data_IF_066978359043
#
_entry.id   IF_066978359043
#
_cell.length_a   1.000
_cell.length_b   1.000
_cell.length_c   1.000
_cell.angle_alpha   90.00
_cell.angle_beta   90.00
_cell.angle_gamma   90.00
#
_symmetry.space_group_name_H-M   'P 1'
#
loop_
_entity.id
_entity.type
_entity.pdbx_description
1 polymer ?
#
# COMPACT_ATOMS: atom_id res chain seq x y z
N UNK A 1 19.32 14.77 -0.04
CA UNK A 1 19.11 15.66 -1.61
C UNK A 1 17.66 16.20 -1.88
N UNK A 2 17.97 17.34 -2.56
CA UNK A 2 16.67 18.28 -2.23
C UNK A 2 15.65 17.26 -3.43
N UNK A 3 14.82 16.88 -3.64
CA UNK A 3 13.63 16.37 -4.34
C UNK A 3 12.74 17.31 -4.88
N UNK A 4 13.06 18.11 -5.36
CA UNK A 4 11.99 18.90 -5.20
C UNK A 4 11.65 19.65 -6.06
N UNK A 5 11.75 19.22 -7.71
CA UNK A 5 11.14 19.28 -9.25
C UNK A 5 10.51 18.18 -9.13
N UNK A 6 8.84 18.37 -9.41
CA UNK A 6 8.09 17.94 -9.55
C UNK A 6 7.07 18.04 -8.35
N UNK A 7 7.73 17.54 -7.24
CA UNK A 7 6.84 17.18 -6.17
C UNK A 7 5.61 17.74 -5.85
N UNK A 8 4.97 17.24 -5.22
CA UNK A 8 3.43 17.92 -5.13
C UNK A 8 3.28 17.27 -3.09
N UNK A 9 2.62 18.71 -2.17
CA UNK A 9 2.51 18.30 -1.24
C UNK A 9 0.66 18.29 -1.04
N UNK A 10 -0.50 17.19 -0.29
CA UNK A 10 -1.53 17.22 0.11
C UNK A 10 -1.57 17.41 1.58
N UNK A 11 -1.99 18.67 2.03
CA UNK A 11 -2.52 18.57 3.65
C UNK A 11 -3.96 18.31 3.79
N UNK A 12 -4.16 17.79 4.84
CA UNK A 12 -5.61 17.38 5.30
C UNK A 12 -5.57 17.08 6.85
N UNK A 13 -6.66 16.95 7.41
CA UNK A 13 -6.89 16.04 8.51
C UNK A 13 -7.17 14.95 8.60
N UNK A 14 -6.86 14.32 9.12
CA UNK A 14 -7.30 13.18 9.88
C UNK A 14 -8.74 12.39 10.52
N UNK A 15 -9.81 11.85 9.61
CA UNK A 15 -10.71 11.97 9.76
C UNK A 15 -11.57 11.04 10.58
N UNK A 16 -12.90 10.90 10.96
CA UNK A 16 -13.35 9.70 12.16
C UNK A 16 -13.45 8.43 11.31
N UNK A 17 -14.01 8.69 10.03
CA UNK A 17 -13.99 7.36 9.48
C UNK A 17 -12.57 6.34 8.42
N UNK A 18 -11.81 7.20 9.15
CA UNK A 18 -10.23 6.95 8.42
C UNK A 18 -9.41 5.45 9.84
N UNK A 19 -10.26 5.48 11.01
CA UNK A 19 -9.93 5.29 12.18
C UNK A 19 -9.91 3.50 12.01
N UNK A 20 -9.19 2.55 12.27
CA UNK A 20 -9.67 1.17 12.68
C UNK A 20 -9.94 1.20 13.80
N UNK A 21 -10.34 0.14 14.43
CA UNK A 21 -10.66 -0.81 16.16
C UNK A 21 -9.43 -0.02 17.25
N UNK A 22 -8.34 -0.09 16.80
CA UNK A 22 -7.06 0.26 17.81
C UNK A 22 -7.17 1.50 17.94
N UNK A 23 -7.98 2.56 17.66
CA UNK A 23 -8.20 4.23 17.66
C UNK A 23 -7.30 5.02 16.73
N UNK A 24 -6.04 4.18 16.03
CA UNK A 24 -5.33 4.59 14.36
C UNK A 24 -5.76 4.75 13.33
N UNK A 25 -5.39 5.15 12.16
CA UNK A 25 -5.47 4.95 10.81
C UNK A 25 -5.11 3.56 10.09
N UNK A 26 -6.56 3.02 9.41
CA UNK A 26 -6.07 1.92 8.96
C UNK A 26 -5.11 2.05 7.78
N UNK A 27 -4.36 1.10 7.47
CA UNK A 27 -3.45 0.71 6.07
C UNK A 27 -4.59 1.29 4.76
N UNK A 28 -5.83 1.21 4.88
CA UNK A 28 -6.36 1.31 3.68
C UNK A 28 -6.58 2.85 3.45
N UNK A 29 -6.76 3.92 5.02
CA UNK A 29 -7.00 4.85 4.78
C UNK A 29 -5.66 5.98 4.42
N UNK A 30 -4.64 5.53 4.79
CA UNK A 30 -3.05 5.37 4.25
C UNK A 30 -3.13 5.23 3.05
N UNK A 31 -3.15 4.25 2.07
CA UNK A 31 -3.25 3.64 0.93
C UNK A 31 -4.13 5.07 0.34
N UNK A 32 -5.41 4.98 0.63
CA UNK A 32 -6.17 6.19 -0.14
C UNK A 32 -5.54 7.70 -0.11
N UNK A 33 -4.57 8.12 0.96
CA UNK A 33 -4.13 9.46 0.64
C UNK A 33 -2.93 9.71 -0.20
N UNK A 34 -2.25 8.22 0.15
CA UNK A 34 -1.26 8.16 -1.21
C UNK A 34 -1.62 8.43 -2.39
N UNK A 35 -2.80 7.64 -2.65
CA UNK A 35 -3.67 7.59 -4.14
C UNK A 35 -3.54 8.83 -3.82
N UNK A 36 -4.71 9.54 -3.56
CA UNK A 36 -5.49 10.83 -3.95
C UNK A 36 -4.34 12.18 -4.32
N UNK A 37 -2.99 12.11 -3.09
CA UNK A 37 -1.53 12.55 -3.95
C UNK A 37 -0.69 12.26 -4.68
N UNK A 38 -1.02 11.35 -5.02
CA UNK A 38 -0.55 10.87 -6.80
C UNK A 38 -1.17 11.12 -7.29
N UNK A 39 -1.96 10.89 -7.50
CA UNK A 39 -3.38 11.39 -9.09
C UNK A 39 -3.66 12.59 -9.30
N UNK A 40 -3.60 13.89 -7.91
CA UNK A 40 -3.54 15.49 -8.17
C UNK A 40 -1.93 15.82 -8.68
N UNK A 41 -1.32 14.86 -8.18
CA UNK A 41 0.48 15.13 -9.13
C UNK A 41 0.71 15.25 -10.36
N UNK A 42 -0.17 13.76 -10.78
CA UNK A 42 -0.12 13.44 -11.93
C UNK A 42 -0.86 14.16 -12.76
N UNK A 43 -1.96 14.73 -12.40
CA UNK A 43 -2.90 15.49 -13.31
C UNK A 43 -2.29 16.86 -13.54
N UNK A 44 -0.98 17.73 -12.59
CA UNK A 44 -0.82 18.54 -12.03
C UNK A 44 0.53 18.79 -13.07
N UNK A 45 0.85 17.44 -13.80
CA UNK A 45 2.30 17.37 -14.48
C UNK A 45 1.88 16.53 -15.81
N UNK A 46 0.36 16.63 -16.11
CA UNK A 46 0.11 16.38 -17.29
C UNK A 46 0.77 14.71 -17.51
N UNK A 47 0.48 13.64 -16.50
CA UNK A 47 0.39 12.24 -17.26
C UNK A 47 -0.44 11.80 -16.17
N UNK A 48 -2.03 12.26 -15.64
CA UNK A 48 -3.09 12.18 -15.04
C UNK A 48 -3.72 11.03 -15.84
N UNK A 49 -4.50 10.42 -15.34
CA UNK A 49 -4.99 9.28 -16.36
C UNK A 49 -6.13 10.05 -17.26
N UNK A 50 -6.48 11.38 -17.38
CA UNK A 50 -6.55 11.73 -18.52
C UNK A 50 -5.94 11.74 -19.59
N UNK A 51 -4.46 12.10 -19.47
CA UNK A 51 -3.70 12.64 -20.07
C UNK A 51 -3.60 11.04 -20.85
N UNK A 52 -3.49 9.63 -19.98
CA UNK A 52 -3.13 8.45 -20.82
C UNK A 52 -4.05 7.53 -21.47
N UNK A 53 -5.24 8.52 -21.70
CA UNK A 53 -6.82 8.05 -22.07
C UNK A 53 -6.66 8.29 -23.85
N UNK A 54 -5.89 9.45 -23.33
CA UNK A 54 -5.19 10.08 -25.19
C UNK A 54 -4.56 9.35 -25.82
N UNK A 55 -3.60 7.93 -25.43
CA UNK A 55 -2.74 7.13 -25.55
C UNK A 55 -3.00 5.93 -25.73
N UNK A 56 -4.68 5.94 -25.44
CA UNK A 56 -5.34 4.31 -25.28
C UNK A 56 -4.75 3.58 -23.87
N UNK A 57 -3.96 4.44 -22.92
CA UNK A 57 -3.73 3.21 -21.97
C UNK A 57 -4.38 3.60 -20.57
N UNK A 58 -3.83 2.95 -19.79
CA UNK A 58 -3.96 3.54 -18.20
C UNK A 58 -2.94 3.19 -17.29
N UNK A 59 -2.80 3.66 -16.57
CA UNK A 59 -1.90 3.37 -15.18
C UNK A 59 -2.33 2.40 -13.96
N UNK A 60 -1.67 1.28 -14.23
CA UNK A 60 -1.41 0.19 -13.03
C UNK A 60 -0.84 0.07 -12.08
N UNK A 61 -0.99 0.46 -10.77
CA UNK A 61 -0.26 0.26 -9.66
C UNK A 61 0.51 -1.94 -9.68
N UNK A 62 1.53 -1.88 -9.62
CA UNK A 62 2.05 -3.09 -9.81
C UNK A 62 2.94 -3.63 -8.16
N UNK A 63 3.27 -2.27 -7.55
CA UNK A 63 3.94 -2.88 -5.99
C UNK A 63 3.98 -1.51 -5.57
N UNK A 64 3.33 -1.50 -4.04
CA UNK A 64 3.55 -0.65 -2.98
C UNK A 64 4.35 -0.71 -1.87
N UNK A 65 5.39 -0.33 -1.54
CA UNK A 65 6.43 -0.41 -0.21
C UNK A 65 6.54 0.41 0.76
N UNK A 66 5.92 0.57 1.82
CA UNK A 66 5.68 1.46 3.30
C UNK A 66 6.43 1.20 4.08
N UNK A 67 7.19 1.91 5.01
CA UNK A 67 7.73 1.94 6.28
C UNK A 67 6.68 2.75 7.17
N UNK A 68 6.60 2.43 7.88
CA UNK A 68 5.47 2.87 9.24
C UNK A 68 6.16 3.02 10.45
N UNK A 69 6.33 4.46 10.81
CA UNK A 69 7.09 4.44 11.57
C UNK A 69 6.05 4.61 13.11
N UNK A 70 4.88 5.29 12.61
CA UNK A 70 3.37 5.36 13.29
C UNK A 70 2.28 5.89 12.44
N UNK A 71 1.41 5.18 12.76
CA UNK A 71 -0.25 5.57 12.41
C UNK A 71 -0.90 6.43 12.69
N UNK A 72 -1.50 7.44 12.31
CA UNK A 72 -1.92 8.69 13.25
C UNK A 72 -3.06 8.63 13.65
N UNK A 73 -3.54 9.61 14.41
CA UNK A 73 -5.10 9.58 15.01
C UNK A 73 -5.70 10.71 14.62
N UNK A 74 -7.12 10.31 14.68
CA UNK A 74 -8.17 11.03 14.35
C UNK A 74 -7.88 12.41 14.74
N UNK A 75 -8.73 13.50 13.66
CA UNK A 75 -8.16 14.78 14.14
C UNK A 75 -6.57 15.67 14.04
N UNK A 76 -5.67 14.59 13.61
CA UNK A 76 -3.93 14.83 13.38
C UNK A 76 -3.92 15.89 11.94
N UNK A 77 -3.52 16.85 11.79
CA UNK A 77 -2.96 17.19 10.66
C UNK A 77 -1.84 16.49 10.10
N UNK A 78 -1.94 16.19 8.88
CA UNK A 78 -0.90 15.41 8.07
C UNK A 78 -0.36 16.29 6.89
N UNK A 79 0.37 16.33 5.78
CA UNK A 79 1.36 16.70 5.09
C UNK A 79 1.59 15.25 4.27
N UNK A 80 0.90 14.72 3.36
CA UNK A 80 1.56 13.50 1.86
C UNK A 80 2.73 14.56 1.02
N UNK A 81 3.63 14.32 1.19
CA UNK A 81 5.06 14.65 0.21
C UNK A 81 4.75 13.58 -0.85
N UNK A 82 5.02 14.11 -2.16
CA UNK A 82 4.84 12.79 -3.37
C UNK A 82 5.78 13.80 -4.49
N UNK A 83 6.61 12.21 -5.23
CA UNK A 83 6.91 13.03 -6.40
C UNK A 83 7.31 11.91 -7.08
N UNK A 84 7.19 11.94 -8.42
CA UNK A 84 7.82 11.25 -9.31
C UNK A 84 8.89 10.93 -9.71
N UNK A 85 9.51 9.67 -10.21
CA UNK A 85 10.89 9.01 -9.81
C UNK A 85 11.18 9.16 -11.33
N UNK A 86 11.39 7.93 -11.84
CA UNK A 86 11.69 7.79 -13.12
C UNK A 86 10.74 6.54 -13.74
N UNK A 87 10.68 6.75 -15.12
CA UNK A 87 9.69 6.06 -16.32
C UNK A 87 10.55 5.45 -17.10
N UNK A 88 11.27 4.36 -16.84
CA UNK A 88 11.66 3.17 -18.03
C UNK A 88 10.67 2.16 -18.06
N UNK A 89 11.00 1.18 -17.94
CA UNK A 89 9.66 0.02 -18.10
C UNK A 89 8.71 -0.23 -17.22
N UNK A 90 9.02 0.56 -15.83
CA UNK A 90 7.96 0.77 -14.95
C UNK A 90 8.72 2.28 -14.27
N UNK A 91 7.02 2.89 -14.20
CA UNK A 91 7.46 4.27 -13.44
C UNK A 91 7.36 4.40 -12.05
N UNK A 92 7.74 4.92 -11.73
CA UNK A 92 8.01 4.83 -10.00
C UNK A 92 7.79 6.67 -9.35
N UNK A 93 7.70 6.40 -7.74
CA UNK A 93 7.11 7.05 -6.91
C UNK A 93 7.36 7.56 -5.65
N UNK A 94 7.77 8.21 -5.29
CA UNK A 94 8.05 8.36 -4.00
C UNK A 94 6.90 9.01 -2.88
N UNK A 95 6.94 8.84 -1.94
CA UNK A 95 5.96 9.09 -0.55
C UNK A 95 6.49 9.46 0.50
N UNK A 96 6.37 10.54 1.15
CA UNK A 96 6.86 10.87 2.75
C UNK A 96 5.64 11.47 3.55
N UNK A 97 4.74 10.88 5.04
CA UNK A 97 4.13 11.67 5.41
C UNK A 97 4.66 12.08 6.17
N UNK A 98 3.99 13.22 6.61
CA UNK A 98 5.01 14.04 8.07
C UNK A 98 3.71 14.31 9.08
N UNK A 99 3.65 14.50 10.00
CA UNK A 99 2.76 15.15 11.07
C UNK A 99 2.90 16.62 11.44
N UNK A 100 2.14 16.94 12.36
CA UNK A 100 2.22 18.78 12.39
C UNK A 100 3.14 19.33 12.87
N UNK A 101 4.37 18.67 13.38
CA UNK A 101 5.52 19.05 13.49
C UNK A 101 6.45 18.82 12.82
N UNK A 102 6.38 18.35 11.34
CA UNK A 102 6.88 18.21 10.30
C UNK A 102 8.00 16.79 10.87
N UNK A 103 7.51 15.93 11.73
CA UNK A 103 8.41 14.33 11.50
C UNK A 103 7.73 13.42 10.91
N UNK A 104 8.79 13.01 10.07
CA UNK A 104 7.96 11.84 9.64
C UNK A 104 7.66 10.58 9.75
N UNK A 105 5.96 10.35 9.66
CA UNK A 105 5.67 8.76 10.17
C UNK A 105 5.96 7.61 8.95
N UNK A 106 5.69 7.98 7.65
CA UNK A 106 5.52 6.86 6.91
C UNK A 106 6.53 7.37 5.63
N UNK A 107 7.05 6.35 5.41
CA UNK A 107 8.29 6.37 4.13
C UNK A 107 7.71 5.66 2.99
N UNK A 108 7.72 5.99 1.18
CA UNK A 108 7.74 5.00 0.69
C UNK A 108 7.62 4.91 -0.81
N UNK A 109 7.99 4.13 -1.86
CA UNK A 109 7.64 4.26 -2.88
C UNK A 109 6.49 3.36 -3.77
N UNK A 110 6.17 3.56 -4.89
CA UNK A 110 5.22 2.67 -6.09
C UNK A 110 5.81 2.80 -7.08
N UNK A 111 5.59 1.46 -7.69
CA UNK A 111 5.84 1.30 -9.21
C UNK A 111 4.62 0.89 -9.86
N UNK A 112 5.00 1.67 -10.98
CA UNK A 112 3.41 1.70 -11.96
C UNK A 112 3.57 0.96 -13.67
N UNK A 113 3.00 0.39 -14.28
CA UNK A 113 3.02 0.31 -15.47
C UNK A 113 1.74 0.55 -16.24
N UNK A 114 1.76 0.57 -17.24
CA UNK A 114 0.49 1.17 -18.52
C UNK A 114 -0.11 0.00 -19.12
N UNK A 115 -1.16 -0.19 -18.85
CA UNK A 115 -2.42 -1.15 -19.78
C UNK A 115 -2.94 -0.50 -21.06
N UNK A 116 -2.40 -1.30 -21.96
CA UNK A 116 -3.57 -1.25 -23.42
C UNK A 116 -5.24 -1.27 -23.15
N UNK A 117 -5.84 -0.05 -23.15
CA UNK A 117 -7.57 -0.45 -23.25
C UNK A 117 -7.81 -1.09 -23.86
N UNK A 118 -7.87 -1.29 -24.78
CA UNK A 118 -8.26 -2.47 -25.69
C UNK A 118 -8.48 -4.20 -25.78
N UNK A 119 -6.97 -4.22 -25.35
CA UNK A 119 -6.64 -5.76 -25.40
C UNK A 119 -6.21 -6.21 -23.78
N UNK A 120 -6.22 -5.01 -23.22
CA UNK A 120 -5.71 -5.22 -21.43
C UNK A 120 -4.43 -5.67 -21.42
N UNK A 121 -3.77 -6.03 -22.70
CA UNK A 121 -2.41 -6.19 -22.24
C UNK A 121 -1.58 -5.18 -21.89
N UNK A 122 -0.60 -5.73 -20.94
CA UNK A 122 0.71 -4.49 -20.93
C UNK A 122 1.15 -4.29 -22.21
N UNK A 123 1.43 -2.66 -21.43
CA UNK A 123 1.59 -1.56 -22.98
C UNK A 123 3.50 -0.98 -22.07
N UNK A 124 3.40 -0.25 -23.11
CA UNK A 124 5.50 0.17 -22.65
C UNK A 124 4.70 1.93 -22.68
N UNK A 125 5.00 2.37 -21.26
CA UNK A 125 4.86 3.66 -21.44
C UNK A 125 5.06 4.57 -22.65
N UNK A 126 4.62 5.36 -23.30
CA UNK A 126 4.16 6.43 -24.28
C UNK A 126 5.29 7.43 -24.03
N UNK A 127 6.32 7.80 -25.32
CA UNK A 127 7.21 8.59 -25.55
C UNK A 127 7.12 9.60 -24.80
N UNK A 128 6.08 10.64 -25.01
CA UNK A 128 5.39 11.51 -24.60
C UNK A 128 4.91 11.54 -22.95
N UNK A 129 4.64 10.90 -22.59
CA UNK A 129 3.98 10.69 -21.25
C UNK A 129 6.24 10.49 -20.09
N UNK A 130 6.49 9.49 -20.75
CA UNK A 130 8.01 8.92 -20.17
C UNK A 130 8.80 10.42 -20.19
N UNK A 131 9.04 11.52 -21.27
CA UNK A 131 9.75 12.58 -21.27
C UNK A 131 8.83 13.75 -19.83
N UNK A 132 8.24 13.40 -19.46
CA UNK A 132 7.44 14.16 -18.69
C UNK A 132 7.90 13.94 -17.00
N UNK A 133 8.56 13.01 -16.66
CA UNK A 133 8.96 11.97 -16.03
C UNK A 133 10.62 12.86 -15.58
N UNK A 134 10.44 13.03 -14.29
CA UNK A 134 12.22 13.96 -14.03
C UNK A 134 13.25 12.20 -13.77
N UNK A 135 14.37 12.75 -14.72
CA UNK A 135 15.67 12.00 -13.85
C UNK A 135 15.89 11.62 -12.84
N UNK A 136 15.09 11.20 -11.68
CA UNK A 136 16.12 10.90 -10.60
C UNK A 136 15.99 9.83 -9.84
N UNK A 137 16.54 9.39 -8.85
CA UNK A 137 16.96 8.13 -8.56
C UNK A 137 15.07 7.72 -8.32
N UNK A 138 15.57 6.49 -8.39
CA UNK A 138 14.63 5.69 -7.74
C UNK A 138 14.03 5.67 -6.23
N UNK A 139 13.16 5.57 -5.38
CA UNK A 139 13.00 5.84 -3.89
C UNK A 139 13.38 3.91 -3.30
N UNK A 140 14.68 3.86 -3.86
CA UNK A 140 15.47 2.58 -4.15
C UNK A 140 15.35 1.86 -2.51
N UNK A 141 15.32 2.57 -1.58
CA UNK A 141 14.68 2.52 0.04
C UNK A 141 13.62 2.18 0.69
N UNK A 142 12.82 2.04 -0.12
CA UNK A 142 11.47 1.33 -0.27
C UNK A 142 10.84 0.18 -0.91
N UNK A 143 12.13 -0.49 -2.13
CA UNK A 143 11.73 -1.81 -2.02
C UNK A 143 12.57 -2.98 -1.01
N UNK A 144 12.38 -3.73 -0.96
CA UNK A 144 12.31 -4.97 0.20
C UNK A 144 13.07 -6.35 -0.95
N UNK A 145 14.07 -6.82 -1.31
CA UNK A 145 14.36 -7.67 -1.82
C UNK A 145 13.72 -7.25 -3.35
N UNK A 146 13.81 -8.20 -4.41
CA UNK A 146 13.45 -8.80 -5.59
C UNK A 146 12.10 -9.07 -5.64
N UNK A 147 11.89 -10.22 -5.07
CA UNK A 147 10.38 -10.62 -5.08
C UNK A 147 9.86 -11.06 -3.47
N UNK A 148 8.45 -10.78 -3.33
CA UNK A 148 7.89 -11.53 -2.50
C UNK A 148 8.19 -12.93 -2.60
N UNK A 149 8.11 -13.37 -1.05
CA UNK A 149 8.22 -15.41 -1.91
C UNK A 149 6.88 -15.52 -1.29
N UNK A 150 6.24 -16.85 -2.47
CA UNK A 150 4.87 -17.41 -2.11
C UNK A 150 4.59 -17.96 -0.70
N UNK A 151 3.59 -17.45 -0.77
CA UNK A 151 2.73 -18.28 0.74
C UNK A 151 3.09 -20.09 0.16
N UNK A 152 3.49 -20.46 1.57
CA UNK A 152 3.68 -21.89 1.25
C UNK A 152 3.11 -22.67 2.64
N UNK A 153 2.68 -24.28 2.39
CA UNK A 153 2.11 -25.01 3.68
C UNK A 153 0.33 -24.74 3.96
N UNK A 154 -0.05 -25.60 4.41
CA UNK A 154 -1.44 -25.47 4.87
C UNK A 154 -1.68 -24.91 6.24
N UNK A 155 -1.04 -24.19 7.03
CA UNK A 155 -1.44 -23.90 8.55
C UNK A 155 -1.21 -22.21 8.26
N UNK A 156 -1.49 -21.76 6.89
CA UNK A 156 -2.07 -20.42 7.11
C UNK A 156 -3.84 -20.06 7.35
N UNK A 157 -3.81 -18.92 8.48
CA UNK A 157 -4.99 -18.40 8.39
C UNK A 157 -5.57 -18.14 7.59
N UNK A 158 -6.91 -18.20 6.91
CA UNK A 158 -7.64 -18.07 6.02
C UNK A 158 -8.69 -16.70 6.11
N UNK A 159 -9.42 -16.25 5.08
CA UNK A 159 -10.47 -15.60 5.13
C UNK A 159 -11.25 -15.94 3.84
N UNK A 160 -12.56 -16.17 3.86
CA UNK A 160 -13.43 -16.28 2.44
C UNK A 160 -14.02 -14.54 2.64
N UNK A 161 -13.96 -13.60 1.34
CA UNK A 161 -14.82 -12.65 1.12
C UNK A 161 -14.99 -12.55 -0.40
N UNK A 162 -16.26 -11.91 -0.53
CA UNK A 162 -16.89 -11.50 -1.96
C UNK A 162 -16.50 -10.05 -2.42
N UNK A 163 -16.09 -9.79 -3.60
CA UNK A 163 -16.06 -8.28 -3.77
C UNK A 163 -17.40 -7.38 -3.78
N UNK A 164 -17.51 -6.42 -3.18
CA UNK A 164 -18.63 -5.91 -3.00
C UNK A 164 -18.56 -5.05 -4.23
N UNK A 165 -19.83 -3.75 -4.08
CA UNK A 165 -20.07 -2.79 -5.17
C UNK A 165 -18.70 -1.86 -4.60
N UNK A 166 -18.99 -1.46 -3.34
CA UNK A 166 -17.76 -0.42 -2.66
C UNK A 166 -16.57 -0.69 -2.36
N UNK A 167 -16.12 -2.02 -3.28
CA UNK A 167 -14.34 -2.08 -3.22
C UNK A 167 -14.42 -1.70 -4.69
N UNK A 168 -15.50 -1.21 -5.80
CA UNK A 168 -14.74 -0.78 -7.09
C UNK A 168 -14.49 0.40 -6.31
N UNK A 169 -13.56 0.70 -8.04
CA UNK A 169 -13.02 2.13 -8.00
C UNK A 169 -14.21 2.64 -9.58
N UNK A 170 -13.60 3.84 -10.13
CA UNK A 170 -14.50 4.38 -10.97
C UNK A 170 -14.52 3.55 -12.45
N UNK A 171 -12.90 2.81 -12.69
CA UNK A 171 -13.09 1.82 -13.46
C UNK A 171 -13.75 0.50 -13.78
N UNK A 172 -14.23 0.27 -12.84
CA UNK A 172 -15.34 -0.92 -11.91
C UNK A 172 -14.21 -1.67 -11.61
N UNK A 173 -13.10 -2.08 -11.14
CA UNK A 173 -12.28 -2.37 -10.82
C UNK A 173 -12.25 -2.74 -9.63
N UNK A 174 -11.52 -3.11 -8.21
CA UNK A 174 -11.05 -3.36 -7.40
C UNK A 174 -10.20 -2.24 -7.00
N UNK A 175 -10.82 -1.35 -6.38
CA UNK A 175 -9.20 -0.32 -5.25
C UNK A 175 -7.98 -1.01 -5.14
N UNK A 176 -7.36 -0.21 -5.27
CA UNK A 176 -6.06 -0.92 -4.65
C UNK A 176 -6.07 -1.09 -3.14
N UNK A 177 -6.63 0.06 -2.79
CA UNK A 177 -6.66 0.24 -1.28
C UNK A 177 -7.37 -0.89 -0.35
N UNK A 178 -8.33 -1.75 -1.15
CA UNK A 178 -9.47 -2.55 -0.70
C UNK A 178 -8.57 -3.85 0.31
N UNK A 179 -7.43 -3.98 -1.32
CA UNK A 179 -6.53 -4.90 -0.53
C UNK A 179 -5.92 -5.28 0.56
N UNK A 180 -5.74 -3.52 0.81
CA UNK A 180 -4.78 -3.46 2.46
C UNK A 180 -5.68 -3.76 3.58
N UNK A 181 -7.01 -3.64 3.06
CA UNK A 181 -7.75 -4.19 4.33
C UNK A 181 -8.08 -5.87 4.09
N UNK A 182 -8.47 -5.85 3.38
CA UNK A 182 -8.09 -7.60 3.07
C UNK A 182 -7.11 -8.36 3.79
N UNK A 183 -6.00 -7.71 3.51
CA UNK A 183 -4.64 -8.54 4.00
C UNK A 183 -5.14 -8.24 5.63
N UNK A 184 -5.56 -7.28 6.49
CA UNK A 184 -5.92 -7.43 7.59
C UNK A 184 -7.15 -8.62 8.15
N UNK A 185 -7.98 -8.89 7.36
CA UNK A 185 -8.89 -9.50 7.72
C UNK A 185 -8.33 -11.31 8.42
N UNK A 186 -7.17 -11.45 7.82
CA UNK A 186 -5.98 -12.47 8.19
C UNK A 186 -5.68 -12.27 9.76
N UNK A 187 -5.26 -11.52 10.11
CA UNK A 187 -4.67 -11.24 11.09
C UNK A 187 -5.40 -11.88 12.33
N UNK A 188 -4.44 -12.00 13.62
CA UNK A 188 -5.72 -12.47 14.86
C UNK A 188 -6.14 -10.97 15.14
N UNK A 189 -7.69 -11.02 15.74
CA UNK A 189 -8.41 -10.39 16.35
C UNK A 189 -7.14 -9.13 17.16
N UNK A 190 -7.22 -8.24 17.03
CA UNK A 190 -6.42 -7.33 17.63
C UNK A 190 -7.72 -7.08 19.57
N UNK A 191 -6.88 -7.83 20.55
CA UNK A 191 -7.65 -7.87 21.70
C UNK A 191 -8.12 -6.41 22.04
N UNK A 192 -9.46 -6.28 22.03
CA UNK A 192 -10.66 -5.07 21.95
C UNK A 192 -9.96 -4.31 23.77
N UNK A 193 -9.56 -3.59 24.07
CA UNK A 193 -9.57 -2.79 25.31
C UNK A 193 -10.48 -3.03 25.89
N UNK A 194 -11.03 -4.72 26.84
CA UNK A 194 -11.92 -4.70 27.56
C UNK A 194 -11.59 -3.68 28.79
N UNK A 195 -12.60 -2.30 29.21
CA UNK A 195 -12.31 -1.39 30.10
C UNK A 195 -12.29 -2.36 31.20
N UNK A 196 -10.77 -2.31 31.58
CA UNK A 196 -10.53 -2.60 33.59
C UNK A 196 -10.16 -4.28 33.18
N UNK A 197 -9.52 -5.12 32.36
CA UNK A 197 -9.04 -6.38 32.09
C UNK A 197 -8.01 -6.76 31.54
N UNK A 198 -6.74 -7.45 32.85
CA UNK A 198 -5.28 -7.70 31.63
C UNK A 198 -5.92 -8.84 31.07
N UNK A 199 -5.50 -8.47 29.78
CA UNK A 199 -5.61 -9.76 28.57
C UNK A 199 -4.18 -9.23 27.83
N UNK A 200 -3.12 -9.95 28.65
CA UNK A 200 -1.50 -9.78 27.76
C UNK A 200 -1.64 -9.25 26.50
N UNK A 201 -2.06 -8.62 25.71
CA UNK A 201 -1.95 -8.76 23.86
C UNK A 201 -1.14 -7.47 24.02
N UNK A 202 -0.03 -7.06 23.63
CA UNK A 202 0.42 -5.79 22.94
C UNK A 202 -0.15 -5.56 21.70
N UNK A 203 -0.52 -4.46 21.52
CA UNK A 203 -0.91 -4.14 19.89
C UNK A 203 0.11 -4.23 18.80
N UNK A 204 -0.31 -5.05 18.07
CA UNK A 204 0.21 -5.10 16.57
C UNK A 204 0.39 -4.07 15.59
N UNK A 205 1.88 -3.17 15.87
CA UNK A 205 1.49 -2.01 14.95
C UNK A 205 2.55 -2.50 13.49
N UNK A 206 2.04 -1.56 12.23
CA UNK A 206 2.68 -2.01 10.99
C UNK A 206 3.97 -1.62 10.28
N UNK A 207 5.09 -2.14 10.81
CA UNK A 207 6.47 -0.94 10.60
C UNK A 207 6.82 -1.16 9.02
N UNK A 208 6.39 -2.23 8.34
CA UNK A 208 6.26 -2.81 6.92
C UNK A 208 5.35 -2.90 5.96
N UNK A 209 4.85 -2.79 5.02
CA UNK A 209 3.80 -2.98 3.89
C UNK A 209 4.96 -2.92 2.59
N UNK A 210 4.69 -4.21 2.37
CA UNK A 210 5.42 -4.23 0.65
C UNK A 210 3.90 -5.45 -0.45
N UNK A 211 3.87 -4.73 -1.12
CA UNK A 211 2.70 -5.27 -1.54
C UNK A 211 2.76 -5.51 -2.94
N UNK A 212 2.44 -6.07 -3.83
CA UNK A 212 2.49 -6.58 -5.53
C UNK A 212 1.24 -7.26 -5.99
N UNK A 213 0.36 -6.19 -6.78
CA UNK A 213 -0.68 -6.49 -7.17
C UNK A 213 -0.21 -7.40 -8.74
N UNK A 214 -1.32 -8.42 -8.97
CA UNK A 214 -0.93 -9.01 -10.11
C UNK A 214 -1.81 -9.29 -10.75
N UNK A 215 -3.38 -9.08 -10.57
CA UNK A 215 -4.41 -9.31 -11.31
C UNK A 215 -4.98 -8.33 -10.70
N UNK A 216 -6.34 -7.86 -11.70
CA UNK A 216 -7.22 -7.40 -11.41
C UNK A 216 -8.37 -8.41 -10.82
N UNK A 217 -9.21 -7.59 -9.90
CA UNK A 217 -10.67 -8.66 -9.25
C UNK A 217 -11.66 -7.33 -9.82
N UNK A 218 -13.13 -8.15 -9.98
CA UNK A 218 -14.11 -7.54 -10.66
C UNK A 218 -15.60 -7.72 -9.72
N UNK A 219 -16.27 -7.23 -9.87
CA UNK A 219 -17.84 -7.14 -9.16
C UNK A 219 -18.11 -8.99 -8.83
N UNK A 220 -18.79 -9.41 -7.60
CA UNK A 220 -18.98 -10.57 -7.19
C UNK A 220 -17.56 -11.53 -7.31
N UNK A 221 -16.75 -11.53 -7.25
CA UNK A 221 -15.48 -13.06 -7.62
C UNK A 221 -15.17 -12.61 -5.72
N UNK A 222 -15.17 -14.38 -5.81
CA UNK A 222 -14.98 -14.79 -4.50
C UNK A 222 -13.86 -14.90 -4.04
N UNK A 223 -12.59 -14.89 -3.41
CA UNK A 223 -11.68 -14.58 -3.33
C UNK A 223 -11.23 -15.13 -1.92
N UNK A 224 -10.12 -16.14 -1.53
CA UNK A 224 -9.47 -16.22 -0.44
C UNK A 224 -8.12 -15.79 0.00
N UNK A 225 -8.11 -14.79 1.26
CA UNK A 225 -7.07 -13.94 2.00
C UNK A 225 -6.41 -15.15 2.47
N UNK A 226 -4.97 -15.48 2.42
CA UNK A 226 -4.46 -15.86 3.32
C UNK A 226 -3.45 -15.65 4.03
N UNK A 227 -2.76 -15.96 5.20
CA UNK A 227 -1.46 -15.41 6.30
C UNK A 227 -0.94 -16.47 6.56
N UNK A 228 0.10 -16.21 6.88
CA UNK A 228 1.17 -17.11 7.33
C UNK A 228 2.41 -16.64 7.94
N UNK A 229 2.67 -17.16 9.46
CA UNK A 229 4.36 -16.32 9.94
C UNK A 229 5.26 -16.76 8.62
N UNK A 230 6.06 -16.17 8.57
CA UNK A 230 7.48 -16.53 8.25
C UNK A 230 8.57 -15.62 8.61
N UNK A 231 9.65 -16.57 8.58
CA UNK A 231 10.97 -15.73 8.20
C UNK A 231 11.25 -15.00 7.91
N UNK A 232 11.99 -13.95 8.59
CA UNK A 232 12.09 -12.60 7.13
C UNK A 232 12.51 -12.95 5.66
N UNK A 233 12.61 -12.60 4.58
CA UNK A 233 13.07 -13.11 3.26
C UNK A 233 14.42 -12.12 3.79
N UNK A 234 15.71 -12.88 3.12
CA UNK A 234 16.76 -12.68 3.13
C UNK A 234 17.15 -11.56 2.83
N UNK A 235 17.58 -10.33 3.42
CA UNK A 235 17.81 -9.42 3.16
C UNK A 235 16.44 -8.27 3.79
N UNK A 236 15.55 -8.36 4.13
CA UNK A 236 14.26 -7.54 4.81
C UNK A 236 15.34 -7.01 6.13
N UNK A 237 14.81 -6.13 6.51
CA UNK A 237 15.36 -5.16 7.45
C UNK A 237 15.27 -5.19 8.89
N UNK A 238 15.84 -6.08 9.98
CA UNK A 238 15.33 -6.70 11.41
C UNK A 238 14.64 -5.42 12.09
N UNK A 239 15.37 -3.91 11.39
CA UNK A 239 14.53 -2.88 11.97
C UNK A 239 13.96 -2.14 11.28
N UNK A 240 12.78 -0.92 11.32
CA UNK A 240 12.39 -0.27 10.35
C UNK A 240 12.08 0.76 10.56
N UNK A 241 12.50 2.01 10.04
CA UNK A 241 13.13 3.41 10.74
C UNK A 241 13.25 3.51 12.30
N UNK A 242 14.12 2.41 12.33
CA UNK A 242 15.18 2.66 13.95
C UNK A 242 14.31 1.51 15.07
N UNK A 243 12.84 1.13 14.38
CA UNK A 243 12.26 0.25 14.74
C UNK A 243 12.25 -1.06 14.49
N UNK A 244 12.35 -1.99 16.19
CA UNK A 244 12.49 -3.77 16.04
C UNK A 244 11.48 -4.39 15.38
N UNK A 245 11.44 -4.81 14.34
CA UNK A 245 10.69 -5.95 13.58
C UNK A 245 10.27 -7.09 14.90
N UNK A 246 9.14 -7.81 15.43
CA UNK A 246 9.30 -8.65 15.78
C UNK A 246 8.22 -10.04 15.44
N UNK A 247 7.72 -9.44 14.39
CA UNK A 247 6.27 -10.25 13.73
C UNK A 247 6.94 -10.09 12.01
N UNK A 248 6.62 -11.22 10.92
CA UNK A 248 7.06 -11.10 9.80
C UNK A 248 5.57 -11.80 9.52
N UNK A 249 4.62 -11.52 8.50
CA UNK A 249 3.65 -12.34 7.95
C UNK A 249 4.19 -12.22 6.43
N UNK A 250 3.88 -13.28 5.57
CA UNK A 250 3.35 -13.77 4.06
C UNK A 250 1.58 -13.46 4.20
N UNK A 251 1.11 -12.99 3.08
CA UNK A 251 0.01 -12.77 2.98
C UNK A 251 -0.51 -13.21 0.88
N UNK A 252 -1.56 -13.44 0.68
CA UNK A 252 -1.85 -14.36 -0.65
C UNK A 252 -3.20 -14.39 -0.50
N UNK A 253 -3.79 -13.60 -1.63
CA UNK A 253 -5.03 -13.32 -2.39
C UNK A 253 -4.99 -14.25 -3.48
N UNK A 254 -6.33 -14.78 -3.88
CA UNK A 254 -6.36 -15.62 -4.66
C UNK A 254 -7.71 -16.06 -4.93
N UNK A 255 -7.91 -16.43 -5.97
CA UNK A 255 -9.22 -16.08 -6.94
C UNK A 255 -10.12 -17.61 -6.33
N UNK A 256 -11.29 -17.96 -5.73
CA UNK A 256 -11.42 -19.09 -5.34
C UNK A 256 -11.96 -20.31 -6.47
N UNK A 257 -12.13 -19.68 -7.53
CA UNK A 257 -13.03 -20.29 -8.69
C UNK A 257 -11.23 -21.05 -9.40
N UNK A 258 -10.28 -20.84 -9.53
CA UNK A 258 -9.06 -21.08 -10.25
C UNK A 258 -7.45 -21.04 -9.23
N UNK A 259 -8.06 -20.43 -8.20
CA UNK A 259 -6.43 -20.48 -7.58
C UNK A 259 -5.35 -19.73 -7.82
N UNK A 260 -5.84 -18.59 -8.80
CA UNK A 260 -5.25 -17.72 -9.23
C UNK A 260 -5.30 -16.54 -8.17
N UNK A 261 -3.52 -16.63 -8.31
CA UNK A 261 -3.21 -15.26 -6.99
C UNK A 261 -3.07 -13.60 -8.05
N UNK A 262 -4.10 -12.78 -7.24
CA UNK A 262 -4.23 -11.56 -7.27
C UNK A 262 -3.40 -10.66 -6.49
N UNK A 263 -3.22 -11.07 -5.64
CA UNK A 263 -2.35 -10.12 -4.91
C UNK A 263 -1.42 -11.47 -3.65
N UNK A 264 0.18 -10.64 -3.57
CA UNK A 264 0.96 -11.06 -2.69
C UNK A 264 1.70 -9.75 -1.41
N UNK A 265 1.70 -10.39 -0.44
CA UNK A 265 2.40 -9.03 0.24
C UNK A 265 2.97 -9.81 1.09
N UNK A 266 4.18 -8.84 2.20
CA UNK A 266 4.50 -9.33 3.20
C UNK A 266 4.55 -7.94 4.09
N UNK A 267 3.99 -8.34 5.47
CA UNK A 267 4.13 -7.35 6.70
C UNK A 267 5.22 -7.54 7.56
N UNK A 268 5.45 -6.23 7.98
CA UNK A 268 6.53 -6.70 9.30
C UNK A 268 6.07 -5.52 10.70
N UNK A 269 5.35 -6.29 11.72
CA UNK A 269 5.11 -5.83 12.93
C UNK A 269 5.98 -5.50 14.15
N UNK A 270 5.80 -5.09 15.18
CA UNK A 270 6.13 -4.69 16.46
C UNK A 270 5.12 -4.72 17.32
N UNK A 271 6.05 -4.83 18.38
CA UNK A 271 4.70 -4.74 19.51
C UNK A 271 5.32 -3.41 20.61
N UNK A 272 4.22 -2.59 20.08
CA UNK A 272 4.36 -1.36 20.41
C UNK A 272 3.78 -0.90 21.83
N UNK A 273 3.61 -0.93 23.06
CA UNK A 273 2.53 -1.21 24.24
C UNK A 273 2.27 0.79 24.34
N UNK A 274 3.13 1.59 23.69
CA UNK A 274 2.35 2.66 23.63
C UNK A 274 1.61 3.33 22.18
N UNK A 275 1.77 2.50 21.48
CA UNK A 275 1.32 2.81 20.20
C UNK A 275 -0.64 2.98 20.72
N UNK A 276 -0.49 1.92 21.67
CA UNK A 276 -2.61 1.55 22.40
C UNK A 276 -2.92 2.77 23.20
N UNK A 277 -1.51 3.86 23.66
CA UNK A 277 -2.10 5.27 24.24
C UNK A 277 -2.62 6.25 23.64
#
# INVERSE_FOLDING_TARGET
MDFTEKAYDLEFAVRYGEIGENGVTTLAALGNWLQEAAGLSADTLGFGENDLLRYGVTWILTRLVLRIDRLPRAGEQLRVHTWPSTAEKLAHRGYEVFDAEGRLIVSGGSAWTVMDLADRSMAAIPEGIAALFPSQPRPCDSFVGRVIPRLKGDSATSCLLRVRRDDLDINGHVNNTRYLSWLMETLPPTPMLSKGGETGFEPLVPRLLDITFRAECFPQEELECLSAPSSAPAGAPVEVLGKAVTHSLLHSIRRVTDGSEVCRALTMWDCDPEAAR
#
